data_IF_912863822081
#
_entry.id   IF_912863822081
#
_cell.length_a   1.000
_cell.length_b   1.000
_cell.length_c   1.000
_cell.angle_alpha   90.00
_cell.angle_beta   90.00
_cell.angle_gamma   90.00
#
_symmetry.space_group_name_H-M   'P 1'
#
loop_
_entity.id
_entity.type
_entity.pdbx_description
1 polymer ?
#
# COMPACT_ATOMS: atom_id res chain seq x y z
N UNK A 1 7.66 13.92 -2.70
CA UNK A 1 8.89 12.75 -2.25
C UNK A 1 7.59 12.35 -1.66
N UNK A 2 7.92 10.88 -1.66
CA UNK A 2 7.32 10.59 -0.24
C UNK A 2 8.28 9.48 0.02
N UNK A 3 8.07 9.47 1.41
CA UNK A 3 9.23 8.96 2.24
C UNK A 3 8.75 7.41 2.21
N UNK A 4 9.84 6.51 2.80
CA UNK A 4 9.76 4.81 3.26
C UNK A 4 8.18 4.51 4.20
N UNK A 5 8.24 5.46 4.71
CA UNK A 5 7.19 5.22 6.13
C UNK A 5 5.97 5.44 5.33
N UNK A 6 5.35 6.46 4.56
CA UNK A 6 4.54 6.88 3.82
C UNK A 6 4.16 5.70 3.18
N UNK A 7 4.94 5.20 2.01
CA UNK A 7 4.58 4.25 1.32
C UNK A 7 3.92 2.74 2.10
N UNK A 8 4.54 2.48 3.34
CA UNK A 8 4.81 1.62 3.83
C UNK A 8 3.28 1.29 4.64
N UNK A 9 2.93 2.56 5.18
CA UNK A 9 1.31 2.96 5.67
C UNK A 9 0.51 2.55 4.39
N UNK A 10 0.25 3.45 3.45
CA UNK A 10 0.16 3.50 2.47
C UNK A 10 -0.39 1.67 1.60
N UNK A 11 0.63 1.07 1.87
CA UNK A 11 0.24 -0.40 1.27
C UNK A 11 -0.10 -1.16 2.46
N UNK A 12 -0.10 -0.82 3.82
CA UNK A 12 -0.73 -1.38 5.32
C UNK A 12 -2.40 -1.18 4.52
N UNK A 13 -2.67 0.08 4.73
CA UNK A 13 -4.10 0.32 4.42
C UNK A 13 -4.65 0.00 3.55
N UNK A 14 -3.99 -0.03 2.44
CA UNK A 14 -4.44 -0.98 1.02
C UNK A 14 -4.98 -2.52 1.20
N UNK A 15 -3.77 -3.28 1.84
CA UNK A 15 -4.30 -4.52 2.06
C UNK A 15 -5.30 -4.98 3.62
N UNK A 16 -5.30 -3.89 4.36
CA UNK A 16 -6.27 -3.77 5.11
C UNK A 16 -7.68 -3.47 4.59
N UNK A 17 -7.65 -2.86 3.95
CA UNK A 17 -8.92 -2.45 2.64
C UNK A 17 -9.82 -3.42 1.80
N UNK A 18 -8.82 -5.11 1.92
CA UNK A 18 -9.08 -6.24 1.01
C UNK A 18 -8.38 -5.61 -0.35
N UNK A 19 -7.35 -4.79 -1.04
CA UNK A 19 -6.98 -4.46 -1.57
C UNK A 19 -7.69 -3.67 -3.02
N UNK A 20 -7.96 -2.70 -1.96
CA UNK A 20 -8.87 -1.85 -2.63
C UNK A 20 -8.26 -0.42 -2.18
N UNK A 21 -7.70 0.06 -3.08
CA UNK A 21 -6.88 1.18 -3.81
C UNK A 21 -7.54 2.32 -3.53
N UNK A 22 -8.88 2.41 -4.04
CA UNK A 22 -9.19 3.68 -4.67
C UNK A 22 -10.08 3.96 -2.50
N UNK A 23 -9.86 3.15 -1.69
CA UNK A 23 -10.51 3.04 -0.50
C UNK A 23 -8.95 3.56 0.58
N UNK A 24 -8.58 3.67 -0.22
CA UNK A 24 -6.87 3.83 0.53
C UNK A 24 -6.18 4.93 0.51
N UNK A 25 -6.39 5.44 -1.09
CA UNK A 25 -6.24 6.80 -1.48
C UNK A 25 -7.13 8.26 -0.93
N UNK A 26 -8.43 7.38 -1.07
CA UNK A 26 -9.50 8.28 -0.39
C UNK A 26 -9.39 8.99 1.03
N UNK A 27 -9.17 7.86 1.65
CA UNK A 27 -8.50 7.92 2.99
C UNK A 27 -7.08 8.57 3.86
N UNK A 28 -5.74 8.46 2.81
CA UNK A 28 -5.23 8.71 2.76
C UNK A 28 -4.80 10.58 2.13
N UNK A 29 -6.02 10.89 1.53
CA UNK A 29 -6.01 12.24 0.52
C UNK A 29 -4.79 12.50 -0.65
N UNK A 30 -3.92 11.00 -1.07
CA UNK A 30 -2.68 11.11 -1.39
C UNK A 30 -1.87 9.87 -1.34
N UNK A 31 -1.45 9.12 -2.18
CA UNK A 31 -0.74 9.41 -3.26
C UNK A 31 -2.37 9.01 -4.44
N UNK A 32 -2.17 9.25 -5.78
CA UNK A 32 -2.74 8.37 -6.73
C UNK A 32 -3.06 6.67 -6.56
N UNK A 33 -3.90 6.07 -6.84
CA UNK A 33 -4.18 4.42 -6.86
C UNK A 33 -2.96 3.60 -8.08
N UNK A 34 -2.91 4.63 -9.81
CA UNK A 34 -1.38 3.86 -9.61
C UNK A 34 -0.43 3.82 -9.01
N UNK A 35 -0.04 4.94 -8.30
CA UNK A 35 1.14 5.17 -7.55
C UNK A 35 1.26 3.81 -6.44
N UNK A 36 -0.02 3.91 -5.48
CA UNK A 36 0.08 2.98 -4.64
C UNK A 36 -0.03 1.22 -5.34
N UNK A 37 -0.27 1.29 -6.39
CA UNK A 37 -0.20 -0.11 -7.07
C UNK A 37 1.36 -0.91 -7.70
N UNK A 38 1.58 0.61 -8.31
CA UNK A 38 3.57 0.39 -8.36
C UNK A 38 4.23 0.30 -6.93
N UNK A 39 3.98 0.75 -5.76
CA UNK A 39 4.40 0.52 -4.55
C UNK A 39 4.11 -0.88 -3.94
N UNK A 40 3.50 -1.36 -4.27
CA UNK A 40 2.62 -2.82 -3.97
C UNK A 40 3.30 -4.10 -4.55
N UNK A 41 3.34 -3.35 -5.67
CA UNK A 41 3.69 -4.54 -6.92
C UNK A 41 5.39 -4.39 -6.64
N UNK A 42 6.42 -3.29 -6.59
CA UNK A 42 7.38 -3.35 -6.51
C UNK A 42 8.26 -3.76 -5.30
N UNK A 43 7.28 -3.85 -4.17
CA UNK A 43 7.21 -4.78 -2.94
C UNK A 43 7.44 -5.84 -2.90
N UNK A 44 6.19 -6.38 -3.44
CA UNK A 44 5.77 -7.86 -3.66
C UNK A 44 6.96 -8.42 -4.60
N UNK A 45 7.51 -7.98 -5.52
CA UNK A 45 9.06 -8.53 -6.39
C UNK A 45 9.71 -8.88 -5.44
N UNK A 46 10.02 -8.16 -3.92
CA UNK A 46 11.45 -7.84 -2.81
C UNK A 46 11.06 -8.60 -1.91
N UNK A 47 10.41 -9.86 -2.03
CA UNK A 47 10.04 -10.36 -0.78
C UNK A 47 9.32 -10.11 0.62
N UNK A 48 7.95 -9.32 0.13
CA UNK A 48 6.93 -9.07 1.53
C UNK A 48 6.30 -10.54 2.81
N UNK A 49 6.54 -10.91 3.77
CA UNK A 49 6.21 -11.56 4.74
C UNK A 49 4.77 -11.53 4.73
N UNK A 50 4.39 -12.79 4.56
CA UNK A 50 2.48 -13.08 4.29
C UNK A 50 2.45 -12.84 5.56
N UNK A 51 1.09 -11.82 5.71
CA UNK A 51 1.02 -11.50 6.94
C UNK A 51 0.40 -12.93 7.98
N UNK A 52 0.96 -12.80 9.08
CA UNK A 52 0.60 -13.65 10.24
C UNK A 52 -0.19 -13.56 10.41
N UNK A 53 -1.66 -14.24 10.39
CA UNK A 53 -2.79 -14.14 11.21
C UNK A 53 -2.77 -14.32 13.00
N UNK A 54 -2.97 -13.22 13.35
CA UNK A 54 -3.67 -13.12 14.74
C UNK A 54 -4.77 -13.23 14.89
#
# INVERSE_FOLDING_TARGET
MYTRKEKETAIELYLKNNKNATKTVWKLGDPSVPTLIEWYRKQTKKNYPKKKNV
#
